data_IF_520299601503
#
_entry.id   IF_520299601503
#
_cell.length_a   1.000
_cell.length_b   1.000
_cell.length_c   1.000
_cell.angle_alpha   90.00
_cell.angle_beta   90.00
_cell.angle_gamma   90.00
#
_symmetry.space_group_name_H-M   'P 1'
#
loop_
_entity.id
_entity.type
_entity.pdbx_description
1 polymer ?
#
# COMPACT_ATOMS: atom_id res chain seq x y z
N UNK A 1 -7.80 12.58 -2.37
CA UNK A 1 -6.90 12.19 -1.71
C UNK A 1 -5.73 12.57 -2.74
N UNK A 2 -4.55 12.03 -2.01
CA UNK A 2 -3.09 11.94 -2.60
C UNK A 2 -2.33 10.83 -2.81
N UNK A 3 -2.17 10.04 -4.15
CA UNK A 3 -1.73 9.13 -3.93
C UNK A 3 -0.95 8.75 -4.21
N UNK A 4 -0.43 7.72 -2.98
CA UNK A 4 0.76 6.84 -2.26
C UNK A 4 1.04 5.53 -2.80
N UNK A 5 0.45 4.79 -3.41
CA UNK A 5 1.13 3.61 -3.82
C UNK A 5 1.32 3.39 -5.23
N UNK A 6 1.97 2.28 -5.81
CA UNK A 6 2.50 2.51 -6.77
C UNK A 6 2.89 1.31 -7.43
N UNK A 7 2.52 1.11 -8.65
CA UNK A 7 2.31 -0.33 -9.37
C UNK A 7 3.78 -0.72 -10.29
N UNK A 8 4.91 0.66 -10.16
CA UNK A 8 5.73 0.53 -11.05
C UNK A 8 6.66 -0.39 -10.75
N UNK A 9 7.35 -1.19 -9.92
CA UNK A 9 7.80 -2.06 -9.33
C UNK A 9 7.58 -3.42 -9.19
N UNK A 10 6.15 -3.54 -9.31
CA UNK A 10 5.06 -4.57 -8.95
C UNK A 10 4.84 -4.91 -7.64
N UNK A 11 4.89 -4.11 -6.39
CA UNK A 11 4.76 -4.75 -5.09
C UNK A 11 3.33 -4.61 -5.02
N UNK A 12 2.52 -3.64 -5.49
CA UNK A 12 1.28 -3.54 -5.47
C UNK A 12 0.69 -3.80 -6.26
N UNK A 13 -0.57 -4.46 -6.94
CA UNK A 13 -1.83 -4.75 -7.90
C UNK A 13 -2.60 -5.03 -8.08
N UNK A 14 -3.78 -3.97 -8.96
CA UNK A 14 -4.61 -3.94 -8.96
C UNK A 14 -5.57 -3.02 -7.70
N UNK A 15 -4.84 -2.35 -6.69
CA UNK A 15 -5.17 -1.03 -5.79
C UNK A 15 -4.53 -0.07 -6.42
N UNK A 16 -4.88 0.79 -5.72
CA UNK A 16 -4.62 2.46 -6.00
C UNK A 16 -4.99 3.02 -4.18
N UNK A 17 -3.66 2.87 -3.78
CA UNK A 17 -3.81 3.71 -2.09
C UNK A 17 -3.68 5.28 -2.18
N UNK A 18 -4.27 5.65 -1.47
CA UNK A 18 -4.59 7.22 -1.11
C UNK A 18 -4.82 8.15 0.21
N UNK A 19 -4.40 8.45 0.40
CA UNK A 19 -4.56 9.73 1.96
C UNK A 19 -5.28 10.98 1.80
N UNK A 20 -5.55 11.64 3.05
CA UNK A 20 -5.85 13.20 3.23
C UNK A 20 -5.47 13.50 2.80
N UNK A 21 -4.12 13.78 3.02
CA UNK A 21 -3.24 15.22 3.24
C UNK A 21 -1.76 14.72 2.68
N UNK A 22 -0.71 15.56 1.57
CA UNK A 22 0.46 15.08 1.48
C UNK A 22 1.22 14.68 2.40
N UNK A 23 0.82 15.62 3.71
CA UNK A 23 1.93 15.61 4.93
C UNK A 23 1.21 15.16 6.43
N UNK A 24 1.73 14.94 7.04
CA UNK A 24 0.93 14.25 8.28
C UNK A 24 -0.62 14.07 7.95
N UNK A 25 -0.53 12.68 7.23
CA UNK A 25 -2.26 12.05 6.81
C UNK A 25 -3.20 11.56 8.52
N UNK A 26 -3.93 11.79 7.79
CA UNK A 26 -5.06 11.33 9.57
C UNK A 26 -5.19 10.01 9.10
N UNK A 27 -5.88 9.98 7.73
CA UNK A 27 -6.46 8.76 6.77
C UNK A 27 -6.21 8.24 5.56
N UNK A 28 -6.04 7.26 5.63
CA UNK A 28 -5.61 6.51 4.24
C UNK A 28 -7.17 5.56 3.52
N UNK A 29 -7.29 5.71 2.42
CA UNK A 29 -7.94 4.42 1.31
C UNK A 29 -7.38 3.84 0.63
N UNK A 30 -8.52 2.90 0.04
CA UNK A 30 -8.05 2.31 -0.92
C UNK A 30 -8.96 2.32 -2.04
N UNK A 31 -8.93 1.83 -3.24
CA UNK A 31 -9.88 1.93 -4.23
C UNK A 31 -9.29 0.45 -5.24
N UNK A 32 -10.01 -0.82 -5.66
CA UNK A 32 -9.26 -1.60 -6.45
C UNK A 32 -9.92 -1.41 -7.52
N UNK A 33 -8.83 -1.39 -8.70
CA UNK A 33 -9.09 -1.08 -10.16
C UNK A 33 -8.43 -2.03 -10.63
N UNK A 34 -8.62 -2.55 -12.21
CA UNK A 34 -8.40 -3.48 -13.12
C UNK A 34 -7.72 -2.67 -14.09
N UNK A 35 -6.68 -1.61 -13.43
CA UNK A 35 -5.69 -1.32 -14.34
C UNK A 35 -4.06 -1.83 -13.81
N UNK A 36 -3.66 -2.02 -15.72
CA UNK A 36 -2.16 -2.49 -15.34
C UNK A 36 -1.40 -0.81 -15.57
N UNK A 37 -0.12 -0.61 -14.68
CA UNK A 37 0.51 0.37 -15.09
C UNK A 37 0.00 1.45 -14.64
N UNK A 38 -0.98 1.44 -13.70
CA UNK A 38 -1.89 2.42 -13.06
C UNK A 38 -0.99 4.00 -12.36
N UNK A 39 0.53 3.38 -12.19
CA UNK A 39 1.46 4.97 -11.98
C UNK A 39 1.87 5.79 -12.85
N UNK A 40 0.98 5.15 -14.28
CA UNK A 40 1.30 6.39 -15.44
C UNK A 40 0.27 7.10 -15.53
N UNK A 41 -1.10 6.78 -15.14
CA UNK A 41 -2.31 7.74 -14.80
C UNK A 41 -2.70 8.13 -13.83
N UNK A 42 -2.05 7.63 -12.59
CA UNK A 42 -1.84 8.25 -11.19
C UNK A 42 -1.26 8.35 -10.22
N UNK A 43 0.29 9.05 -11.14
CA UNK A 43 2.07 8.74 -10.50
C UNK A 43 1.15 9.05 -8.78
N UNK A 44 2.21 8.64 -7.73
CA UNK A 44 2.43 9.12 -6.48
C UNK A 44 2.65 10.55 -6.50
N UNK A 45 1.66 11.23 -5.35
CA UNK A 45 1.37 12.79 -4.97
C UNK A 45 0.98 13.69 -5.98
N UNK A 46 -0.09 12.76 -6.94
CA UNK A 46 -0.89 13.60 -7.45
C UNK A 46 -2.21 13.12 -6.76
N UNK A 47 -3.06 14.34 -6.92
CA UNK A 47 -4.70 14.56 -6.23
C UNK A 47 -5.50 13.79 -6.90
N UNK A 48 -5.92 13.00 -6.68
CA UNK A 48 -7.37 12.31 -7.44
C UNK A 48 -8.35 12.74 -6.88
N UNK A 49 -9.54 13.23 -7.36
CA UNK A 49 -11.22 13.31 -6.91
C UNK A 49 -11.75 12.57 -7.76
N UNK A 50 -12.33 11.45 -6.76
CA UNK A 50 -13.18 10.43 -6.90
C UNK A 50 -14.83 10.52 -7.21
N UNK A 51 -15.57 10.19 -8.11
CA UNK A 51 -16.76 10.11 -8.21
C UNK A 51 -17.70 8.92 -7.64
N UNK A 52 -18.48 8.84 -6.62
CA UNK A 52 -18.48 7.72 -5.62
C UNK A 52 -19.85 7.35 -6.21
N UNK A 53 -20.95 8.22 -7.04
CA UNK A 53 -21.58 7.44 -7.53
C UNK A 53 -21.81 6.55 -8.23
N UNK A 54 -22.43 5.32 -8.13
CA UNK A 54 -21.90 4.36 -9.05
C UNK A 54 -20.51 3.18 -8.64
N UNK A 55 -20.13 3.73 -7.71
CA UNK A 55 -19.02 2.88 -6.65
C UNK A 55 -19.53 2.25 -5.57
N UNK A 56 -19.03 1.35 -5.23
CA UNK A 56 -19.27 0.47 -3.99
C UNK A 56 -18.48 0.20 -2.97
N UNK A 57 -18.97 0.52 -2.00
CA UNK A 57 -18.11 0.55 -0.55
C UNK A 57 -18.06 -1.20 0.06
N UNK A 58 -17.30 -1.49 0.28
CA UNK A 58 -16.85 -2.94 0.97
C UNK A 58 -15.95 -2.82 1.84
N UNK A 59 -16.28 -4.12 2.76
CA UNK A 59 -15.38 -4.17 3.77
C UNK A 59 -14.90 -5.62 3.76
N UNK A 60 -13.69 -6.13 3.68
CA UNK A 60 -12.67 -7.43 3.68
C UNK A 60 -11.73 -7.23 4.94
N UNK A 61 -11.47 -8.16 5.59
CA UNK A 61 -10.85 -8.48 6.94
C UNK A 61 -10.51 -6.79 7.38
N UNK A 62 -11.47 -6.68 7.80
CA UNK A 62 -11.71 -5.19 8.92
C UNK A 62 -11.52 -4.21 7.54
N UNK A 63 -10.91 -3.76 6.69
CA UNK A 63 -10.62 -2.82 5.86
C UNK A 63 -11.68 -2.42 4.80
N UNK A 64 -11.96 -0.97 4.94
CA UNK A 64 -12.28 -0.77 3.81
C UNK A 64 -12.03 -0.69 2.45
N UNK A 65 -13.13 -0.57 1.18
CA UNK A 65 -12.42 -0.98 0.01
C UNK A 65 -13.29 -0.06 -0.75
N UNK A 66 -13.33 0.99 -2.10
CA UNK A 66 -14.18 1.10 -2.90
C UNK A 66 -13.60 0.07 -4.52
N UNK A 67 -14.75 -0.17 -5.02
CA UNK A 67 -14.84 -0.68 -6.16
C UNK A 67 -15.82 -0.81 -7.04
N UNK A 68 -16.04 -2.09 -7.56
CA UNK A 68 -16.99 -2.46 -8.53
C UNK A 68 -17.91 -3.75 -7.53
N UNK A 69 -18.75 -3.95 -8.46
CA UNK A 69 -19.33 -5.43 -7.93
C UNK A 69 -19.09 -6.86 -8.63
N UNK A 70 -18.81 -7.25 -7.66
CA UNK A 70 -18.31 -9.12 -7.86
C UNK A 70 -19.65 -9.84 -7.17
N UNK A 71 -19.93 -10.55 -8.60
CA UNK A 71 -20.75 -11.57 -7.48
C UNK A 71 -20.49 -12.95 -7.90
N UNK A 72 -20.67 -13.53 -6.88
CA UNK A 72 -19.78 -14.93 -6.90
C UNK A 72 -20.56 -15.86 -5.82
N UNK A 73 -20.69 -17.32 -6.31
CA UNK A 73 -21.34 -17.88 -5.03
C UNK A 73 -22.51 -17.96 -4.30
N UNK A 74 -23.53 -16.94 -5.44
CA UNK A 74 -24.57 -16.19 -4.68
C UNK A 74 -24.88 -14.95 -3.81
N UNK A 75 -23.30 -14.47 -3.62
CA UNK A 75 -22.98 -13.10 -2.93
C UNK A 75 -22.29 -11.96 -3.56
N UNK A 76 -22.85 -10.80 -3.63
CA UNK A 76 -22.16 -9.94 -4.14
C UNK A 76 -21.04 -9.39 -2.82
N UNK A 77 -19.42 -9.20 -3.59
CA UNK A 77 -19.10 -8.15 -2.58
C UNK A 77 -18.17 -7.24 -3.69
N UNK A 78 -17.55 -6.37 -2.62
CA UNK A 78 -16.93 -5.31 -3.13
C UNK A 78 -15.16 -6.00 -4.36
N UNK A 79 -15.25 -5.40 -5.58
CA UNK A 79 -13.85 -6.04 -6.49
C UNK A 79 -13.44 -4.76 -7.32
N UNK A 80 -12.66 -5.36 -8.02
CA UNK A 80 -11.89 -4.38 -8.96
C UNK A 80 -13.08 -3.67 -9.83
N UNK A 81 -12.48 -2.19 -9.75
CA UNK A 81 -13.95 -1.34 -10.64
C UNK A 81 -12.65 -1.77 -11.99
N UNK A 82 -13.56 -1.95 -13.07
CA UNK A 82 -13.30 -2.29 -14.19
C UNK A 82 -12.71 -1.35 -15.40
N UNK A 83 -11.77 -1.85 -15.90
CA UNK A 83 -10.43 -0.74 -16.54
C UNK A 83 -11.50 0.33 -17.61
N UNK A 84 -12.27 0.30 -17.70
CA UNK A 84 -13.01 0.80 -19.33
C UNK A 84 -14.26 1.73 -18.12
N UNK A 85 -14.08 1.35 -16.77
CA UNK A 85 -15.09 2.35 -15.58
C UNK A 85 -14.39 3.43 -15.08
N UNK A 86 -12.99 2.65 -15.02
CA UNK A 86 -11.68 3.48 -14.14
C UNK A 86 -11.72 5.53 -14.58
N UNK A 87 -12.11 5.87 -15.79
CA UNK A 87 -11.88 7.24 -16.25
C UNK A 87 -13.63 7.82 -16.09
N UNK A 88 -14.40 6.81 -15.69
CA UNK A 88 -15.50 7.64 -15.03
C UNK A 88 -15.77 7.65 -13.73
N UNK A 89 -14.64 7.55 -13.18
CA UNK A 89 -14.98 7.73 -11.35
C UNK A 89 -13.62 8.18 -10.74
N UNK A 90 -12.19 8.21 -11.65
CA UNK A 90 -11.00 8.52 -10.60
C UNK A 90 -10.49 9.76 -11.49
N UNK A 91 -10.41 10.38 -11.73
CA UNK A 91 -10.03 12.37 -11.97
C UNK A 91 -9.14 13.06 -11.45
N UNK A 92 -7.80 13.06 -12.35
CA UNK A 92 -6.93 13.79 -11.57
C UNK A 92 -7.32 15.36 -11.71
N UNK A 93 -6.68 15.94 -10.40
CA UNK A 93 -6.84 17.39 -9.98
C UNK A 93 -5.97 18.16 -10.57
N UNK A 94 -5.78 19.09 -11.53
CA UNK A 94 -5.22 19.89 -12.31
C UNK A 94 -4.20 20.64 -11.18
N UNK A 95 -4.34 20.38 -9.97
CA UNK A 95 -2.99 21.44 -8.76
C UNK A 95 -1.54 20.22 -9.52
N UNK A 96 -1.23 19.29 -10.27
CA UNK A 96 0.17 18.91 -10.27
C UNK A 96 0.41 18.03 -9.70
N UNK A 97 2.12 17.36 -9.46
CA UNK A 97 2.17 16.53 -7.74
C UNK A 97 2.84 17.30 -7.51
N UNK A 98 2.29 16.69 -5.86
CA UNK A 98 2.85 17.21 -4.91
C UNK A 98 4.00 16.06 -4.15
N UNK A 99 5.35 16.38 -3.53
CA UNK A 99 5.99 15.58 -2.81
C UNK A 99 5.06 15.10 -1.61
N UNK A 100 4.93 13.92 -1.42
CA UNK A 100 4.24 13.11 -0.11
C UNK A 100 5.54 13.17 0.87
N UNK A 101 5.05 13.60 2.19
CA UNK A 101 5.98 13.14 3.28
C UNK A 101 5.37 12.40 3.83
N UNK A 102 6.09 11.10 4.50
CA UNK A 102 5.38 10.00 4.87
C UNK A 102 5.48 10.44 6.62
N UNK A 103 4.76 9.82 7.61
CA UNK A 103 4.92 10.00 8.57
C UNK A 103 5.27 9.52 9.40
N UNK A 104 6.23 9.34 10.20
CA UNK A 104 7.39 8.71 10.92
C UNK A 104 6.31 8.11 11.99
N UNK A 105 6.62 6.98 12.65
CA UNK A 105 5.89 6.24 13.57
C UNK A 105 6.54 5.53 14.07
N UNK A 106 6.11 4.82 15.51
CA UNK A 106 6.66 3.64 15.93
C UNK A 106 5.64 2.29 15.72
N UNK A 107 6.61 1.51 16.08
CA UNK A 107 5.56 0.05 15.90
C UNK A 107 4.12 0.06 16.75
N UNK A 108 4.38 0.38 17.71
CA UNK A 108 3.06 0.47 19.24
C UNK A 108 2.24 1.89 19.09
N UNK A 109 2.85 2.36 17.80
CA UNK A 109 1.37 3.73 17.11
C UNK A 109 1.03 3.57 16.21
N UNK A 110 0.92 2.15 15.56
CA UNK A 110 0.16 1.90 14.75
C UNK A 110 -1.32 1.80 15.33
N UNK A 111 -2.29 2.62 14.11
CA UNK A 111 -3.64 2.53 14.66
C UNK A 111 -4.17 2.44 13.27
N UNK A 112 -6.01 2.25 13.18
CA UNK A 112 -6.41 1.78 11.81
C UNK A 112 -6.75 3.74 10.91
N UNK A 113 -6.68 4.57 11.48
CA UNK A 113 -6.67 5.86 10.99
C UNK A 113 -5.20 5.89 9.86
N UNK A 114 -4.14 4.88 10.13
CA UNK A 114 -3.04 4.74 9.28
C UNK A 114 -2.83 3.99 8.20
N UNK A 115 -4.35 3.73 8.02
CA UNK A 115 -4.55 2.25 7.17
C UNK A 115 -4.19 2.47 5.64
N UNK A 116 -3.45 2.53 5.12
CA UNK A 116 -3.22 3.01 3.19
C UNK A 116 -2.69 4.07 3.18
N UNK A 117 -2.17 4.90 4.21
CA UNK A 117 -1.19 6.29 4.42
C UNK A 117 0.48 5.64 4.13
N UNK A 118 1.15 6.51 3.59
CA UNK A 118 2.76 6.15 3.75
C UNK A 118 3.18 7.14 4.70
N UNK A 119 3.96 6.03 5.24
CA UNK A 119 4.55 5.97 7.05
C UNK A 119 6.14 5.34 6.71
N UNK A 120 6.58 6.23 7.70
CA UNK A 120 8.25 5.79 7.84
C UNK A 120 8.61 5.61 9.10
N UNK A 121 9.61 4.52 9.15
CA UNK A 121 10.01 3.54 10.44
C UNK A 121 11.85 3.99 10.70
N UNK A 122 12.12 4.62 11.73
CA UNK A 122 13.40 5.33 11.51
C UNK A 122 13.92 3.88 12.72
N UNK A 123 15.06 3.30 12.49
CA UNK A 123 15.87 2.41 13.52
C UNK A 123 15.10 1.03 13.43
N UNK A 124 15.06 0.28 12.46
CA UNK A 124 14.30 -0.49 12.18
C UNK A 124 15.35 -1.64 11.45
N UNK A 125 15.45 -3.06 11.92
CA UNK A 125 16.30 -4.10 10.74
C UNK A 125 15.60 -5.18 11.06
N UNK A 126 15.93 -6.06 10.08
CA UNK A 126 15.42 -7.48 9.78
C UNK A 126 16.04 -8.38 10.65
N UNK A 127 14.86 -9.34 11.30
CA UNK A 127 15.55 -10.15 12.66
C UNK A 127 16.74 -10.82 12.07
N UNK A 128 17.55 -11.64 12.70
CA UNK A 128 19.01 -12.47 12.44
C UNK A 128 18.50 -13.58 12.15
N UNK A 129 17.08 -14.47 11.87
CA UNK A 129 16.89 -15.26 11.17
C UNK A 129 16.67 -15.25 9.63
N UNK A 130 16.27 -13.99 8.98
CA UNK A 130 15.73 -13.92 8.08
C UNK A 130 17.06 -13.27 6.84
N UNK A 131 18.08 -12.89 7.81
CA UNK A 131 19.51 -11.74 7.35
C UNK A 131 19.99 -12.05 5.54
N UNK A 132 19.36 -13.71 5.42
CA UNK A 132 20.24 -13.88 4.06
C UNK A 132 19.10 -14.34 3.09
N UNK A 133 17.99 -13.82 3.70
CA UNK A 133 17.01 -14.36 2.60
C UNK A 133 16.70 -12.83 1.41
N UNK A 134 15.78 -13.60 0.61
CA UNK A 134 15.35 -12.43 -0.61
C UNK A 134 14.18 -11.88 0.18
N UNK A 135 13.86 -10.55 -0.59
CA UNK A 135 12.63 -9.76 -0.40
C UNK A 135 11.34 -10.57 -0.46
N UNK A 136 11.07 -11.52 -1.84
CA UNK A 136 9.71 -12.51 -1.69
C UNK A 136 10.45 -13.68 -2.48
N UNK A 137 9.59 -14.73 -2.23
CA UNK A 137 9.57 -15.97 -3.24
C UNK A 137 9.46 -15.72 -4.70
N UNK A 138 9.46 -16.06 -5.35
CA UNK A 138 9.39 -15.83 -6.85
C UNK A 138 7.65 -16.61 -6.95
N UNK A 139 6.72 -15.28 -7.72
CA UNK A 139 5.75 -15.74 -7.74
C UNK A 139 4.52 -15.76 -6.56
N UNK A 140 5.11 -15.96 -5.60
CA UNK A 140 3.94 -15.80 -3.96
C UNK A 140 4.55 -14.41 -3.21
N UNK A 141 3.33 -14.37 -2.59
CA UNK A 141 3.04 -12.81 -1.04
C UNK A 141 4.05 -13.07 -0.33
N UNK A 142 5.34 -12.51 -0.05
CA UNK A 142 5.99 -13.43 1.29
C UNK A 142 6.03 -12.24 2.54
N UNK A 143 5.88 -12.61 3.85
CA UNK A 143 5.99 -11.39 4.72
C UNK A 143 7.86 -11.98 5.03
N UNK A 144 8.03 -10.51 5.36
CA UNK A 144 9.36 -10.72 6.64
C UNK A 144 9.64 -9.91 7.44
N UNK A 145 10.09 -10.38 8.87
CA UNK A 145 10.07 -10.06 10.44
C UNK A 145 10.85 -8.52 10.46
N UNK A 146 10.73 -7.47 10.64
CA UNK A 146 11.03 -6.41 10.66
C UNK A 146 11.25 -5.63 12.46
N UNK A 147 12.25 -5.46 13.37
CA UNK A 147 12.19 -5.30 14.26
C UNK A 147 12.88 -4.50 14.63
N UNK A 148 12.30 -3.31 15.74
CA UNK A 148 12.77 -2.41 16.35
C UNK A 148 13.31 -2.91 17.74
N UNK A 149 13.94 -1.46 18.06
CA UNK A 149 15.07 -1.78 19.14
C UNK A 149 14.30 -2.26 20.90
N UNK A 150 13.32 -2.23 20.75
CA UNK A 150 12.49 -3.32 21.87
C UNK A 150 11.65 -4.27 21.68
N UNK A 151 12.19 -4.80 20.40
CA UNK A 151 11.84 -6.12 20.07
C UNK A 151 10.37 -6.25 19.36
N UNK A 152 9.92 -4.84 19.46
CA UNK A 152 8.43 -5.20 18.70
C UNK A 152 8.31 -5.08 17.30
N UNK A 153 7.62 -6.31 16.22
CA UNK A 153 7.97 -7.02 15.43
C UNK A 153 6.59 -6.10 14.38
N UNK A 154 7.03 -5.80 12.98
CA UNK A 154 6.42 -5.11 11.84
C UNK A 154 6.27 -6.34 10.69
N UNK A 155 5.46 -6.66 10.24
CA UNK A 155 5.71 -7.60 8.41
C UNK A 155 5.70 -6.81 8.11
N UNK A 156 7.02 -7.24 6.89
CA UNK A 156 7.16 -6.60 5.59
C UNK A 156 6.29 -7.62 4.86
N UNK A 157 5.56 -6.98 3.95
CA UNK A 157 4.73 -7.58 2.86
C UNK A 157 5.52 -7.26 1.32
N UNK A 158 5.96 -7.99 0.90
CA UNK A 158 6.33 -8.31 -0.52
C UNK A 158 5.41 -9.25 -1.61
N UNK A 159 5.65 -8.65 -2.46
CA UNK A 159 4.98 -9.42 -3.86
C UNK A 159 5.94 -10.32 -4.21
N UNK A 160 6.12 -11.79 -4.59
CA UNK A 160 6.97 -12.30 -5.84
C UNK A 160 6.91 -12.22 -6.84
N UNK A 161 6.55 -10.91 -7.56
CA UNK A 161 6.08 -10.26 -8.90
C UNK A 161 6.62 -8.68 -8.79
N UNK A 162 7.58 -8.59 -7.54
CA UNK A 162 8.34 -7.18 -7.67
C UNK A 162 9.56 -7.57 -8.41
N UNK A 163 10.05 -6.25 -8.72
CA UNK A 163 11.47 -6.03 -9.68
C UNK A 163 12.46 -6.28 -8.52
N UNK A 164 12.36 -6.39 -7.69
CA UNK A 164 13.31 -6.53 -6.90
C UNK A 164 13.01 -7.51 -5.95
N UNK A 165 12.20 -8.50 -5.68
CA UNK A 165 11.82 -10.11 -5.24
C UNK A 165 13.24 -10.62 -4.99
N UNK A 166 14.17 -10.80 -5.70
CA UNK A 166 15.33 -11.19 -6.02
C UNK A 166 16.68 -10.88 -5.09
N UNK A 167 16.31 -9.33 -4.93
CA UNK A 167 17.36 -9.00 -4.21
C UNK A 167 17.30 -9.34 -2.34
N UNK A 168 18.39 -9.57 -1.74
CA UNK A 168 18.96 -9.78 -0.33
C UNK A 168 18.39 -8.43 0.18
N UNK A 169 17.87 -8.84 1.69
CA UNK A 169 17.43 -8.20 2.77
C UNK A 169 18.32 -7.48 3.01
N UNK A 170 17.78 -5.99 3.68
CA UNK A 170 18.72 -4.92 4.10
C UNK A 170 19.75 -5.84 5.22
N UNK A 171 21.17 -5.69 5.84
CA UNK A 171 21.24 -5.63 7.30
C UNK A 171 21.35 -3.99 8.01
N UNK A 172 21.51 -4.70 9.05
CA UNK A 172 21.84 -3.78 10.32
C UNK A 172 20.44 -2.56 10.35
N UNK A 173 20.51 -2.03 11.45
CA UNK A 173 19.65 -0.80 11.43
C UNK A 173 19.55 0.24 10.50
N UNK A 174 18.43 0.56 10.10
CA UNK A 174 18.25 1.59 9.40
C UNK A 174 16.27 2.09 9.41
N UNK A 175 16.58 3.12 8.25
CA UNK A 175 14.90 3.63 7.95
C UNK A 175 13.88 3.06 7.12
N UNK A 176 13.01 2.65 7.28
CA UNK A 176 12.37 1.90 5.82
C UNK A 176 10.99 3.36 5.55
N UNK A 177 10.70 3.59 4.31
CA UNK A 177 9.13 4.15 4.03
C UNK A 177 8.39 3.12 3.32
N UNK A 178 7.36 3.08 3.60
CA UNK A 178 6.38 2.02 2.38
C UNK A 178 5.01 2.51 3.02
N UNK A 179 3.67 2.08 2.01
CA UNK A 179 2.60 2.24 2.48
C UNK A 179 2.08 1.12 3.59
N UNK A 180 1.34 1.74 4.60
CA UNK A 180 0.68 0.62 5.47
C UNK A 180 -0.47 -0.02 5.32
N UNK A 181 -0.38 -1.09 5.24
CA UNK A 181 -1.23 -2.14 4.86
C UNK A 181 -1.96 -2.79 6.61
N UNK A 182 -3.25 -3.03 6.28
CA UNK A 182 -3.87 -3.79 7.26
C UNK A 182 -4.65 -4.98 7.23
N UNK A 183 -4.84 -6.41 7.54
CA UNK A 183 -5.57 -7.34 7.48
C UNK A 183 -6.13 -7.44 9.08
N UNK A 184 -7.47 -7.12 9.33
CA UNK A 184 -7.97 -7.39 10.44
C UNK A 184 -7.34 -6.34 11.92
N UNK A 185 -6.53 -6.84 12.64
CA UNK A 185 -5.84 -6.07 14.09
C UNK A 185 -4.17 -6.20 13.29
N UNK A 186 -4.17 -6.63 12.15
CA UNK A 186 -2.56 -6.94 11.94
C UNK A 186 -1.80 -6.09 10.66
N UNK A 187 -0.85 -5.07 11.07
CA UNK A 187 -0.45 -4.34 9.94
C UNK A 187 0.81 -4.70 9.13
N UNK A 188 0.81 -4.07 8.67
CA UNK A 188 1.78 -4.67 6.94
C UNK A 188 2.86 -3.54 6.35
N UNK A 189 3.98 -3.62 6.27
CA UNK A 189 4.55 -2.63 5.72
C UNK A 189 4.55 -3.21 3.90
N UNK A 190 4.14 -1.77 2.87
CA UNK A 190 4.73 -2.60 1.29
C UNK A 190 5.24 -1.15 1.34
N UNK A 191 6.78 -1.55 1.03
CA UNK A 191 7.38 -0.88 -0.35
C UNK A 191 7.12 -0.71 -1.32
N UNK A 192 6.95 0.39 -1.91
CA UNK A 192 6.88 0.75 -3.25
C UNK A 192 8.24 0.57 -4.52
N UNK A 193 9.35 0.29 -3.82
CA UNK A 193 10.58 0.25 -4.50
C UNK A 193 11.66 0.25 -3.76
N UNK A 194 12.61 -0.29 -4.16
CA UNK A 194 13.94 -0.10 -3.15
C UNK A 194 14.56 1.73 -2.60
N UNK A 195 13.70 2.60 -2.86
CA UNK A 195 13.83 3.86 -2.66
C UNK A 195 13.58 4.34 -1.58
N UNK A 196 12.55 2.81 -1.30
CA UNK A 196 11.74 3.48 -0.06
C UNK A 196 11.98 2.90 1.61
#
# INVERSE_FOLDING_TARGET
GYVVSSDRAGNFFSVLCFQDSPNNPNEGFQIAIDVRDNHLLYPVGSKILIRLKGLYLGQRRNVFSLGGTFAGFGTTSVGRLPALKVPDHIFLSCDGIVDIEPRTVRIPELNTGLTNTLVKFDELEVIEQELDSLFADKGQETERTLIDCLDNELTLLNSGFADFQKELLPQGNGSITGVLLRENDDYFLAVRDLSD
#
